data_IF_277724345394
#
_entry.id   IF_277724345394
#
_cell.length_a   1.000
_cell.length_b   1.000
_cell.length_c   1.000
_cell.angle_alpha   90.00
_cell.angle_beta   90.00
_cell.angle_gamma   90.00
#
_symmetry.space_group_name_H-M   'P 1'
#
loop_
_entity.id
_entity.type
_entity.pdbx_description
1 polymer ?
#
# COMPACT_ATOMS: atom_id res chain seq x y z
N UNK A 1 -19.96 1.17 0.30
CA UNK A 1 -21.12 0.60 -1.14
C UNK A 1 -20.97 0.11 -1.99
N UNK A 2 -21.92 -0.66 -2.12
CA UNK A 2 -21.86 -1.25 -3.57
C UNK A 2 -22.20 -0.39 -4.98
N UNK A 3 -20.67 -1.02 -5.88
CA UNK A 3 -20.73 0.29 -6.83
C UNK A 3 -20.19 -0.82 -8.09
N UNK A 4 -21.18 -1.16 -9.53
CA UNK A 4 -20.48 -1.24 -10.34
C UNK A 4 -19.56 -0.43 -10.82
N UNK A 5 -18.37 -0.62 -11.12
CA UNK A 5 -16.93 -0.35 -11.64
C UNK A 5 -16.94 -0.68 -13.43
N UNK A 6 -16.20 0.58 -14.26
CA UNK A 6 -16.28 0.23 -15.20
C UNK A 6 -14.97 0.77 -15.64
N UNK A 7 -14.04 0.46 -16.68
CA UNK A 7 -12.85 1.29 -16.97
C UNK A 7 -13.95 1.56 -18.54
N UNK A 8 -12.95 2.47 -19.11
CA UNK A 8 -13.40 3.18 -20.21
C UNK A 8 -12.25 4.44 -20.61
N UNK A 9 -12.81 5.17 -21.66
CA UNK A 9 -12.29 6.15 -22.00
C UNK A 9 -13.33 7.67 -22.40
N UNK A 10 -12.81 8.79 -22.95
CA UNK A 10 -13.68 9.85 -22.90
C UNK A 10 -15.38 9.55 -23.65
N UNK A 11 -15.32 8.25 -24.84
CA UNK A 11 -16.60 7.82 -25.00
C UNK A 11 -17.30 6.99 -24.32
N UNK A 12 -16.48 6.43 -23.25
CA UNK A 12 -17.60 5.66 -22.10
C UNK A 12 -16.65 4.23 -21.54
N UNK A 13 -17.84 3.06 -21.49
CA UNK A 13 -16.90 1.61 -20.80
C UNK A 13 -16.64 1.18 -22.47
N UNK A 14 -15.35 0.31 -22.57
CA UNK A 14 -14.51 0.21 -23.57
C UNK A 14 -14.60 -1.48 -23.44
N UNK A 15 -15.41 -1.76 -24.63
CA UNK A 15 -15.68 -3.50 -24.69
C UNK A 15 -13.95 -4.01 -24.36
N UNK A 16 -14.37 -5.64 -23.88
CA UNK A 16 -12.96 -6.06 -23.35
C UNK A 16 -12.43 -5.88 -21.77
N UNK A 17 -12.74 -4.53 -21.59
CA UNK A 17 -12.07 -3.44 -20.38
C UNK A 17 -13.27 -4.51 -19.23
N UNK A 18 -12.52 -4.24 -17.89
CA UNK A 18 -13.41 -4.27 -16.59
C UNK A 18 -14.67 -3.46 -16.50
N UNK A 19 -16.14 -4.26 -16.85
CA UNK A 19 -16.95 -4.04 -16.52
C UNK A 19 -18.00 -3.64 -17.78
N UNK A 20 -17.38 -3.76 -18.47
CA UNK A 20 -18.12 -3.82 -20.08
C UNK A 20 -19.36 -4.73 -19.91
N UNK A 21 -20.53 -4.09 -20.15
CA UNK A 21 -22.05 -4.61 -20.02
C UNK A 21 -22.41 -5.43 -19.02
N UNK A 22 -21.71 -5.00 -18.21
CA UNK A 22 -22.30 -5.39 -16.30
C UNK A 22 -23.01 -4.57 -16.32
N UNK A 23 -24.50 -5.31 -15.69
CA UNK A 23 -25.30 -4.35 -14.98
C UNK A 23 -25.82 -4.77 -13.70
N UNK A 24 -24.61 -5.40 -13.05
CA UNK A 24 -25.14 -5.42 -11.61
C UNK A 24 -23.44 -5.54 -10.75
N UNK A 25 -23.91 -4.46 -9.80
CA UNK A 25 -22.39 -4.06 -8.99
C UNK A 25 -21.16 -5.63 -8.80
N UNK A 26 -19.95 -5.45 -9.26
CA UNK A 26 -19.10 -6.32 -9.50
C UNK A 26 -18.16 -5.15 -8.47
N UNK A 27 -18.40 -4.42 -7.37
CA UNK A 27 -17.02 -4.22 -6.67
C UNK A 27 -17.92 -3.22 -5.74
N UNK A 28 -17.52 -3.42 -4.44
CA UNK A 28 -17.33 -2.17 -3.07
C UNK A 28 -16.50 -0.96 -3.09
N UNK A 29 -17.34 0.45 -2.75
CA UNK A 29 -16.16 1.43 -2.91
C UNK A 29 -16.18 1.98 -1.38
N UNK A 30 -15.21 2.49 -0.79
CA UNK A 30 -15.42 3.16 0.67
C UNK A 30 -14.66 4.48 0.57
N UNK A 31 -14.55 5.66 1.13
CA UNK A 31 -13.56 6.73 1.33
C UNK A 31 -12.21 6.12 1.99
N UNK A 32 -11.20 6.50 2.19
CA UNK A 32 -10.01 5.87 2.62
C UNK A 32 -9.52 7.64 2.87
N UNK A 33 -8.19 7.09 3.52
CA UNK A 33 -7.67 8.15 4.51
C UNK A 33 -8.03 8.42 5.83
N UNK A 34 -7.28 8.90 6.75
CA UNK A 34 -7.17 9.32 8.14
C UNK A 34 -8.07 10.94 7.99
N UNK A 35 -6.93 12.35 8.05
CA UNK A 35 -7.13 13.29 7.79
C UNK A 35 -7.64 13.26 6.16
N UNK A 36 -7.19 12.74 5.23
CA UNK A 36 -8.28 12.80 4.05
C UNK A 36 -8.97 12.83 3.70
N UNK A 37 -9.96 11.86 4.76
CA UNK A 37 -10.86 11.69 4.84
C UNK A 37 -12.04 12.78 4.73
N UNK A 38 -11.34 13.80 5.81
CA UNK A 38 -12.31 14.75 5.71
C UNK A 38 -12.31 16.03 4.72
N UNK A 39 -11.64 15.60 3.91
CA UNK A 39 -11.01 16.93 2.32
C UNK A 39 -12.48 16.82 1.56
N UNK A 40 -12.65 18.07 0.79
CA UNK A 40 -14.14 17.95 0.47
C UNK A 40 -14.24 17.54 -1.29
N UNK A 41 -13.08 16.78 -1.42
CA UNK A 41 -12.84 15.75 -2.83
C UNK A 41 -12.12 14.43 -1.69
N UNK A 42 -13.15 13.24 -2.14
CA UNK A 42 -12.39 12.17 -1.10
C UNK A 42 -11.60 11.49 -2.04
N UNK A 43 -10.89 10.80 -1.02
CA UNK A 43 -9.51 9.16 -1.68
C UNK A 43 -10.38 8.25 -1.66
N UNK A 44 -10.78 6.89 -2.43
CA UNK A 44 -11.38 6.06 -2.87
C UNK A 44 -10.65 4.92 -2.74
N UNK A 45 -11.29 3.72 -1.97
CA UNK A 45 -10.53 2.46 -2.56
C UNK A 45 -11.88 1.55 -2.85
N UNK A 46 -11.45 1.14 -3.86
CA UNK A 46 -12.23 0.47 -4.83
C UNK A 46 -12.01 -0.84 -4.74
N UNK A 47 -12.70 -2.26 -4.01
CA UNK A 47 -12.31 -3.46 -4.17
C UNK A 47 -13.37 -4.30 -5.25
N UNK A 48 -12.99 -5.19 -6.22
CA UNK A 48 -13.44 -5.49 -7.06
C UNK A 48 -14.04 -7.22 -6.74
N UNK A 49 -15.11 -7.51 -6.51
CA UNK A 49 -15.61 -8.63 -5.90
C UNK A 49 -14.99 -10.04 -6.48
N UNK A 50 -14.99 -10.82 -5.56
CA UNK A 50 -14.32 -12.37 -6.29
C UNK A 50 -15.18 -12.48 -7.15
N UNK A 51 -14.17 -12.92 -8.26
CA UNK A 51 -14.67 -13.69 -9.61
C UNK A 51 -15.37 -12.84 -10.81
N UNK A 52 -15.27 -11.50 -10.51
CA UNK A 52 -15.84 -10.01 -10.94
C UNK A 52 -14.08 -9.86 -11.92
N UNK A 53 -13.81 -10.26 -12.15
CA UNK A 53 -12.37 -9.75 -12.61
C UNK A 53 -11.37 -9.28 -11.98
N UNK A 54 -10.16 -8.06 -12.80
CA UNK A 54 -9.34 -7.39 -11.99
C UNK A 54 -9.44 -6.63 -12.84
N UNK A 55 -8.42 -5.43 -12.68
CA UNK A 55 -7.90 -3.89 -13.70
C UNK A 55 -6.26 -4.19 -13.14
N UNK A 56 -5.71 -3.87 -14.51
CA UNK A 56 -4.09 -4.44 -14.64
C UNK A 56 -3.67 -5.31 -13.05
N UNK A 57 -4.45 -6.66 -13.62
CA UNK A 57 -3.97 -7.36 -12.37
C UNK A 57 -4.43 -7.33 -10.99
N UNK A 58 -4.65 -6.31 -10.40
CA UNK A 58 -5.46 -5.80 -9.22
C UNK A 58 -6.86 -5.99 -9.05
N UNK A 59 -7.45 -6.39 -7.97
CA UNK A 59 -8.78 -6.45 -7.41
C UNK A 59 -8.66 -5.22 -6.83
N UNK A 60 -7.88 -4.60 -5.57
CA UNK A 60 -7.70 -3.07 -4.94
C UNK A 60 -7.13 -2.20 -5.85
N UNK A 61 -7.96 -1.18 -5.63
CA UNK A 61 -7.59 0.40 -6.61
C UNK A 61 -7.30 1.23 -5.08
N UNK A 62 -6.88 2.23 -5.07
CA UNK A 62 -6.68 3.30 -4.65
C UNK A 62 -6.29 4.62 -5.57
N UNK A 63 -7.73 5.42 -5.23
CA UNK A 63 -7.50 6.53 -6.05
C UNK A 63 -7.31 7.36 -5.14
N UNK A 64 -6.37 8.38 -5.43
CA UNK A 64 -5.61 9.36 -4.37
C UNK A 64 -6.06 10.66 -4.87
N UNK A 65 -7.02 11.84 -4.11
CA UNK A 65 -6.87 13.19 -5.26
C UNK A 65 -6.15 14.12 -4.87
N UNK A 66 -5.18 14.05 -3.76
CA UNK A 66 -3.85 15.20 -3.60
C UNK A 66 -5.02 16.18 -3.48
N UNK A 67 -5.58 16.29 -2.42
CA UNK A 67 -6.57 17.69 -2.17
C UNK A 67 -5.45 19.15 -1.74
N UNK A 68 -4.47 18.61 -0.71
CA UNK A 68 -2.99 19.20 -0.52
C UNK A 68 -2.19 19.66 -1.03
N UNK A 69 -2.04 19.64 -2.31
CA UNK A 69 -1.23 19.77 -3.81
C UNK A 69 -2.07 20.77 -4.86
N UNK A 70 -1.33 21.84 -4.63
CA UNK A 70 -1.79 22.46 -5.88
C UNK A 70 -1.88 21.89 -6.89
N UNK A 71 -0.77 20.96 -7.73
CA UNK A 71 -0.42 20.59 -8.88
C UNK A 71 -0.92 19.14 -9.01
N UNK A 72 -1.14 18.03 -7.61
CA UNK A 72 -1.66 17.01 -7.33
C UNK A 72 -0.88 16.01 -8.33
N UNK A 73 1.04 16.09 -8.66
CA UNK A 73 1.05 14.70 -9.08
C UNK A 73 2.29 14.59 -8.14
N UNK A 74 2.83 15.33 -7.28
CA UNK A 74 4.30 14.88 -6.32
C UNK A 74 3.84 13.62 -5.72
N UNK A 75 3.01 12.64 -5.53
CA UNK A 75 3.07 11.15 -5.44
C UNK A 75 3.58 10.34 -6.35
N UNK A 76 2.65 10.80 -7.64
CA UNK A 76 3.16 10.12 -8.91
C UNK A 76 4.35 10.25 -9.26
N UNK A 77 4.80 11.49 -9.53
CA UNK A 77 6.45 11.78 -9.60
C UNK A 77 7.28 11.32 -8.43
N UNK A 78 7.27 11.08 -7.50
CA UNK A 78 7.86 10.38 -6.63
C UNK A 78 7.80 8.95 -7.04
N UNK A 79 7.00 8.08 -6.80
CA UNK A 79 7.12 6.90 -7.79
C UNK A 79 7.36 6.21 -9.08
N UNK A 80 7.26 7.42 -10.43
CA UNK A 80 7.57 7.38 -11.28
C UNK A 80 9.72 7.22 -11.12
N UNK A 81 10.20 8.59 -10.47
CA UNK A 81 11.61 8.48 -10.24
C UNK A 81 11.68 7.23 -9.16
N UNK A 82 10.99 6.34 -8.33
CA UNK A 82 11.72 5.59 -7.71
C UNK A 82 11.92 4.17 -8.49
N UNK A 83 10.82 3.98 -9.77
CA UNK A 83 11.20 2.91 -10.88
C UNK A 83 12.76 3.21 -11.16
N UNK A 84 12.98 4.45 -11.12
CA UNK A 84 14.41 4.25 -11.91
C UNK A 84 15.39 3.85 -11.00
N UNK A 85 15.41 3.38 -9.55
CA UNK A 85 16.04 3.20 -8.62
C UNK A 85 16.02 1.87 -8.35
N UNK A 86 16.98 0.99 -9.04
CA UNK A 86 17.33 -0.88 -8.98
C UNK A 86 17.10 -1.18 -7.37
N UNK A 87 17.51 -0.18 -6.79
CA UNK A 87 17.81 -1.07 -5.12
C UNK A 87 16.21 -0.22 -4.92
N UNK A 88 15.25 0.35 -4.53
CA UNK A 88 14.03 0.93 -4.27
C UNK A 88 13.25 0.01 -4.73
N UNK A 89 12.40 -0.28 -3.87
CA UNK A 89 10.72 -1.05 -4.24
C UNK A 89 9.99 -0.02 -3.99
N UNK A 90 9.20 0.18 -5.58
CA UNK A 90 8.20 1.32 -5.11
C UNK A 90 6.70 0.35 -6.21
N UNK A 91 5.79 1.25 -5.85
CA UNK A 91 4.46 0.79 -6.46
C UNK A 91 3.86 1.61 -8.06
N UNK A 92 3.19 0.44 -8.68
CA UNK A 92 3.11 1.23 -9.99
C UNK A 92 1.36 2.56 -9.95
N UNK A 93 1.67 3.21 -10.38
CA UNK A 93 0.79 4.40 -10.39
C UNK A 93 0.57 4.86 -11.94
N UNK A 94 -0.68 5.63 -12.15
CA UNK A 94 -1.38 6.08 -13.00
C UNK A 94 -2.29 7.03 -13.06
N UNK A 95 -2.38 7.85 -13.68
CA UNK A 95 -3.33 9.09 -13.67
C UNK A 95 -5.14 8.00 -14.24
N UNK A 96 -6.03 8.48 -13.96
CA UNK A 96 -7.51 8.11 -14.04
C UNK A 96 -7.98 9.03 -13.96
N UNK A 97 -9.09 9.73 -15.02
CA UNK A 97 -10.18 10.27 -15.26
C UNK A 97 -11.28 9.84 -14.14
N UNK A 98 -11.47 9.84 -12.84
CA UNK A 98 -13.32 9.43 -12.48
C UNK A 98 -14.07 10.35 -12.69
N UNK A 99 -15.44 9.45 -13.09
CA UNK A 99 -16.68 9.73 -13.28
C UNK A 99 -17.46 8.95 -12.30
N UNK A 100 -18.60 9.52 -11.70
CA UNK A 100 -19.01 8.66 -10.78
C UNK A 100 -20.62 9.08 -10.87
N UNK A 101 -22.14 8.54 -11.04
CA UNK A 101 -23.15 8.08 -11.04
C UNK A 101 -24.26 7.76 -9.97
N UNK A 102 -24.29 8.53 -8.78
CA UNK A 102 -25.24 7.75 -8.10
C UNK A 102 -26.19 7.72 -7.95
N UNK A 103 -26.71 6.38 -7.39
CA UNK A 103 -27.88 5.88 -7.84
C UNK A 103 -28.38 5.28 -5.71
N UNK A 104 -29.60 5.16 -6.03
CA UNK A 104 -31.12 5.54 -6.19
C UNK A 104 -31.40 6.94 -6.19
N UNK A 105 -31.05 7.39 -5.79
CA UNK A 105 -31.80 8.95 -4.61
C UNK A 105 -31.34 10.22 -5.23
N UNK A 106 -30.82 10.48 -6.24
CA UNK A 106 -30.49 11.60 -7.24
C UNK A 106 -30.36 11.09 -8.82
N UNK A 107 -31.55 10.76 -8.86
CA UNK A 107 -31.59 10.40 -10.55
C UNK A 107 -31.59 11.66 -11.69
N UNK A 108 -30.40 12.09 -11.61
CA UNK A 108 -30.31 12.76 -12.83
C UNK A 108 -29.65 12.15 -14.12
N UNK A 109 -29.39 10.53 -13.99
CA UNK A 109 -29.48 9.91 -15.13
C UNK A 109 -27.96 10.50 -15.31
N UNK A 110 -26.94 10.88 -15.34
CA UNK A 110 -25.60 11.35 -15.48
C UNK A 110 -24.65 11.58 -14.76
N UNK A 111 -23.60 11.09 -15.14
CA UNK A 111 -22.17 11.07 -14.56
C UNK A 111 -21.65 12.31 -13.69
N UNK A 112 -21.38 12.21 -12.82
CA UNK A 112 -20.82 13.49 -12.46
C UNK A 112 -19.07 13.60 -12.79
N UNK A 113 -18.65 14.52 -13.00
CA UNK A 113 -17.03 14.52 -13.23
C UNK A 113 -16.23 14.94 -12.03
N UNK A 114 -15.77 13.58 -11.86
CA UNK A 114 -14.52 13.73 -10.16
C UNK A 114 -13.13 13.87 -10.41
N UNK A 115 -12.90 14.44 -11.72
CA UNK A 115 -11.31 14.95 -12.54
C UNK A 115 -10.59 13.62 -12.37
N UNK A 116 -9.50 14.24 -11.66
CA UNK A 116 -8.24 13.79 -11.65
C UNK A 116 -8.17 12.56 -10.26
N UNK A 117 -7.20 11.89 -10.66
CA UNK A 117 -6.94 10.84 -10.01
C UNK A 117 -5.36 10.50 -9.97
N UNK A 118 -5.20 10.03 -8.88
CA UNK A 118 -4.22 9.39 -8.99
C UNK A 118 -4.08 7.70 -8.59
N UNK A 119 -4.03 7.12 -9.28
CA UNK A 119 -4.40 5.66 -9.08
C UNK A 119 -3.04 4.76 -8.26
N UNK A 120 -2.98 4.64 -7.16
CA UNK A 120 -2.02 4.18 -6.66
C UNK A 120 -1.86 1.87 -6.28
N UNK A 121 -1.01 1.13 -6.77
CA UNK A 121 -0.97 0.44 -6.72
C UNK A 121 -0.96 -0.15 -5.24
N UNK A 122 -2.16 -1.05 -4.67
CA UNK A 122 -1.87 -1.48 -3.10
C UNK A 122 -1.37 -3.22 -2.89
N UNK A 123 -0.20 -2.82 -2.29
CA UNK A 123 1.10 -3.73 -2.06
C UNK A 123 0.17 -5.24 -1.41
N UNK A 124 0.13 -6.25 -1.67
CA UNK A 124 -0.32 -7.25 -1.21
C UNK A 124 0.28 -8.39 -2.17
N UNK A 125 -0.56 -9.95 -2.11
CA UNK A 125 0.27 -10.80 -2.34
C UNK A 125 0.12 -10.78 -3.99
N UNK A 126 -0.70 -10.25 -4.37
CA UNK A 126 -0.67 -10.20 -5.81
C UNK A 126 0.53 -9.11 -6.50
N UNK A 127 0.29 -7.57 -5.64
CA UNK A 127 1.30 -7.09 -6.12
C UNK A 127 2.81 -7.86 -5.95
N UNK A 128 3.00 -8.45 -5.22
CA UNK A 128 4.46 -8.78 -4.94
C UNK A 128 4.88 -9.88 -6.01
N UNK A 129 3.65 -10.46 -6.25
CA UNK A 129 3.80 -11.28 -7.27
C UNK A 129 4.08 -10.84 -8.74
N UNK A 130 3.36 -9.64 -9.13
CA UNK A 130 3.76 -8.62 -10.04
C UNK A 130 4.84 -8.36 -10.38
N UNK A 131 5.06 -7.87 -9.26
CA UNK A 131 6.73 -7.45 -9.06
C UNK A 131 8.11 -8.41 -8.88
N UNK A 132 7.58 -9.64 -9.11
CA UNK A 132 8.56 -10.84 -9.10
C UNK A 132 9.29 -10.90 -7.55
N UNK A 133 8.66 -10.64 -6.73
CA UNK A 133 9.06 -10.58 -5.52
C UNK A 133 7.82 -11.94 -4.42
N UNK A 134 8.80 -12.50 -3.74
CA UNK A 134 7.69 -13.71 -2.90
C UNK A 134 6.55 -13.41 -1.96
N UNK A 135 5.16 -14.21 -2.83
CA UNK A 135 3.94 -13.84 -2.67
C UNK A 135 3.65 -14.08 -0.85
N UNK A 136 4.63 -15.59 -0.75
CA UNK A 136 4.31 -16.08 0.34
C UNK A 136 5.39 -15.48 1.71
N UNK A 137 6.24 -14.68 1.78
CA UNK A 137 7.21 -13.61 2.50
C UNK A 137 5.96 -12.98 3.76
N UNK A 138 6.52 -12.45 4.81
CA UNK A 138 6.22 -11.25 5.31
C UNK A 138 6.16 -10.00 5.19
N UNK A 139 4.86 -9.31 5.20
CA UNK A 139 4.37 -7.96 4.45
C UNK A 139 3.92 -7.34 5.38
N UNK A 140 4.27 -6.25 6.30
CA UNK A 140 3.49 -5.51 7.02
C UNK A 140 3.24 -3.74 6.50
N UNK A 141 2.45 -3.52 6.70
CA UNK A 141 2.09 -1.87 6.42
C UNK A 141 2.45 -1.36 7.71
N UNK A 142 3.58 -0.23 7.90
CA UNK A 142 3.70 0.31 9.11
C UNK A 142 2.63 1.65 9.66
N UNK A 143 2.05 1.18 10.43
CA UNK A 143 0.86 2.80 10.65
C UNK A 143 1.44 3.78 11.99
N UNK A 144 2.35 3.01 12.84
CA UNK A 144 3.11 3.60 13.61
C UNK A 144 4.10 2.82 14.88
N UNK A 145 5.36 2.59 14.11
CA UNK A 145 6.25 1.51 14.28
C UNK A 145 7.55 2.06 14.35
N UNK A 146 7.87 2.40 16.20
CA UNK A 146 10.04 2.58 16.08
C UNK A 146 10.74 1.97 16.02
N UNK A 147 10.38 0.36 15.70
CA UNK A 147 11.56 -0.64 15.11
C UNK A 147 11.70 -0.95 17.03
N UNK A 148 11.21 -0.29 18.08
CA UNK A 148 11.16 -1.19 18.90
C UNK A 148 10.95 -2.21 19.63
N UNK A 149 10.99 -3.70 20.61
CA UNK A 149 10.64 -5.04 20.65
C UNK A 149 9.45 -4.52 21.02
N UNK A 150 8.69 -3.96 21.59
CA UNK A 150 7.33 -4.38 22.14
C UNK A 150 7.03 -5.33 22.69
N UNK A 151 7.89 -6.33 23.87
CA UNK A 151 7.30 -7.60 23.99
C UNK A 151 5.59 -8.09 24.41
N UNK A 152 5.16 -6.85 24.63
CA UNK A 152 3.67 -7.10 24.86
C UNK A 152 2.80 -7.46 23.70
N UNK A 153 3.20 -6.88 22.73
CA UNK A 153 2.77 -6.63 21.65
C UNK A 153 3.05 -7.08 20.07
N UNK A 154 4.43 -7.18 19.81
CA UNK A 154 4.77 -8.20 19.05
C UNK A 154 4.99 -9.53 19.70
N UNK A 155 4.36 -10.37 19.24
CA UNK A 155 4.02 -11.83 19.69
C UNK A 155 4.19 -12.51 18.86
N UNK A 156 4.42 -13.76 18.37
CA UNK A 156 4.02 -14.94 17.85
C UNK A 156 2.66 -14.81 18.12
N UNK A 157 1.83 -15.28 16.51
CA UNK A 157 0.68 -15.52 16.56
C UNK A 157 -0.04 -16.52 17.08
N UNK A 158 0.89 -17.44 17.20
CA UNK A 158 0.61 -18.77 18.37
C UNK A 158 0.54 -18.67 19.90
N UNK A 159 1.26 -17.22 20.22
CA UNK A 159 1.15 -16.76 21.32
C UNK A 159 -0.21 -16.77 22.25
N UNK A 160 -0.51 -17.68 23.25
CA UNK A 160 -2.22 -17.61 23.85
C UNK A 160 -2.14 -15.49 24.54
N UNK A 161 -1.29 -14.77 24.95
CA UNK A 161 -1.49 -13.86 24.66
C UNK A 161 -1.45 -12.47 23.38
N UNK A 162 -1.54 -13.15 22.52
CA UNK A 162 -0.99 -12.52 21.06
C UNK A 162 -2.55 -11.62 20.82
N UNK A 163 -2.41 -10.68 20.61
CA UNK A 163 -3.63 -9.14 20.45
C UNK A 163 -3.41 -9.09 19.07
N UNK A 164 -4.13 -9.66 18.06
CA UNK A 164 -3.87 -9.36 16.71
C UNK A 164 -4.68 -7.45 16.50
N UNK A 165 -5.74 -7.22 16.99
CA UNK A 165 -5.80 -5.49 16.76
C UNK A 165 -4.90 -4.54 17.46
N UNK A 166 -3.84 -4.89 19.05
CA UNK A 166 -2.53 -3.95 19.33
C UNK A 166 -1.46 -4.35 18.18
N UNK A 167 -1.60 -5.71 17.76
CA UNK A 167 -0.45 -5.79 16.62
C UNK A 167 -0.51 -4.91 15.50
N UNK A 168 -1.78 -5.26 14.92
CA UNK A 168 -2.03 -4.34 13.72
C UNK A 168 -2.29 -2.85 14.15
N UNK A 169 -2.47 -2.27 15.42
CA UNK A 169 -2.19 -0.94 15.28
C UNK A 169 -0.58 -0.38 15.02
N UNK A 170 0.13 -1.05 14.66
CA UNK A 170 1.25 -0.55 14.79
C UNK A 170 1.66 -1.33 13.35
N UNK A 171 1.43 -2.43 12.80
CA UNK A 171 2.14 -3.21 12.13
C UNK A 171 0.94 -3.93 11.39
N UNK A 172 0.45 -3.54 10.00
CA UNK A 172 -0.93 -3.94 9.64
C UNK A 172 -0.76 -5.59 8.57
N UNK A 173 -0.89 -6.11 9.06
CA UNK A 173 -0.41 -7.59 8.62
C UNK A 173 -0.65 -7.72 6.82
N UNK A 174 -0.25 -8.03 5.83
CA UNK A 174 -0.50 -8.16 4.40
C UNK A 174 -0.14 -9.26 3.69
N UNK A 175 0.95 -9.80 4.62
CA UNK A 175 1.46 -10.99 3.85
C UNK A 175 1.39 -12.33 4.87
N UNK A 176 1.90 -12.73 4.83
CA UNK A 176 2.10 -14.03 6.07
C UNK A 176 2.03 -13.49 7.62
N UNK A 177 1.37 -14.46 8.41
CA UNK A 177 1.43 -13.92 10.03
C UNK A 177 2.27 -14.45 10.89
N UNK A 178 3.36 -15.48 10.50
CA UNK A 178 4.59 -15.86 11.04
C UNK A 178 5.26 -14.88 11.34
N UNK A 179 5.12 -14.40 13.05
CA UNK A 179 6.06 -13.10 13.13
C UNK A 179 7.50 -13.50 14.04
N UNK A 180 8.06 -14.91 13.69
CA UNK A 180 9.37 -15.02 14.33
C UNK A 180 10.10 -14.61 13.74
N UNK A 181 10.51 -13.93 12.44
CA UNK A 181 11.32 -13.35 11.85
C UNK A 181 11.72 -11.88 12.37
N UNK A 182 10.57 -11.39 12.42
CA UNK A 182 10.56 -10.13 12.63
C UNK A 182 10.52 -9.90 14.47
N UNK A 183 10.47 -11.04 15.32
CA UNK A 183 10.67 -11.30 16.29
C UNK A 183 12.55 -11.15 17.05
N UNK A 184 12.63 -11.94 15.85
CA UNK A 184 14.46 -11.98 15.87
C UNK A 184 15.20 -10.79 15.37
N UNK A 185 14.77 -10.02 14.31
CA UNK A 185 15.16 -8.83 13.44
C UNK A 185 15.33 -8.06 14.97
N UNK A 186 14.45 -7.82 15.96
CA UNK A 186 13.64 -6.94 16.56
C UNK A 186 14.73 -7.02 17.95
N UNK A 187 14.68 -8.28 18.12
CA UNK A 187 15.71 -8.46 19.59
C UNK A 187 16.83 -8.37 19.26
N UNK A 188 17.80 -8.83 17.92
CA UNK A 188 19.57 -7.99 16.79
C UNK A 188 19.18 -6.62 17.10
N UNK A 189 18.27 -5.45 17.00
CA UNK A 189 18.12 -4.56 16.76
C UNK A 189 17.98 -3.64 18.00
N UNK A 190 17.48 -4.41 19.00
CA UNK A 190 16.95 -3.54 20.35
C UNK A 190 18.45 -4.18 21.53
N UNK A 191 18.98 -4.90 20.96
CA UNK A 191 20.27 -5.44 21.39
C UNK A 191 21.58 -4.78 21.58
N UNK A 192 21.54 -3.80 23.27
CA UNK A 192 22.52 -2.46 23.24
C UNK A 192 24.09 -2.97 23.34
N UNK A 193 24.23 -4.79 23.64
CA UNK A 193 26.06 -5.23 23.72
C UNK A 193 25.91 -5.89 22.63
N UNK A 194 25.50 -5.82 21.19
CA UNK A 194 25.91 -6.55 20.43
C UNK A 194 26.67 -5.44 19.31
N UNK A 195 27.52 -5.56 18.57
CA UNK A 195 28.43 -5.11 17.05
C UNK A 195 27.23 -4.59 16.26
N UNK A 196 26.42 -4.12 16.90
CA UNK A 196 24.95 -4.11 15.63
C UNK A 196 25.33 -3.91 14.26
N UNK A 197 25.60 -2.79 13.42
CA UNK A 197 25.59 -2.78 12.30
C UNK A 197 26.35 -3.68 11.64
N UNK A 198 26.94 -4.42 11.89
CA UNK A 198 27.66 -5.68 10.98
C UNK A 198 26.64 -6.43 10.84
N UNK A 199 26.37 -6.86 12.10
CA UNK A 199 25.22 -8.05 12.27
C UNK A 199 23.84 -7.82 11.28
N UNK A 200 23.07 -6.32 11.62
CA UNK A 200 22.15 -6.04 11.34
C UNK A 200 22.09 -6.20 9.76
N UNK A 201 22.65 -5.62 9.03
CA UNK A 201 23.30 -5.51 7.43
C UNK A 201 24.00 -6.94 7.00
N UNK A 202 24.44 -7.60 7.41
CA UNK A 202 24.89 -8.94 7.14
C UNK A 202 23.70 -9.99 7.31
N UNK A 203 23.08 -9.82 8.10
CA UNK A 203 21.91 -10.93 8.53
C UNK A 203 20.57 -10.52 7.98
N UNK A 204 19.60 -9.43 8.44
CA UNK A 204 17.95 -8.71 8.32
C UNK A 204 18.03 -7.75 7.61
N UNK A 205 18.87 -6.98 6.92
CA UNK A 205 18.64 -5.77 6.22
C UNK A 205 19.25 -5.81 5.20
N UNK A 206 18.57 -5.66 3.82
CA UNK A 206 19.53 -4.96 2.44
C UNK A 206 20.00 -3.65 2.96
N UNK A 207 21.19 -3.75 2.92
CA UNK A 207 21.93 -2.30 3.08
C UNK A 207 22.00 -1.28 1.93
N UNK A 208 21.70 -1.67 0.80
CA UNK A 208 21.40 -0.62 -0.36
C UNK A 208 19.97 -0.25 -0.37
N UNK A 209 19.09 -1.29 0.13
CA UNK A 209 17.79 -0.78 -0.19
C UNK A 209 17.08 -0.20 1.30
N UNK A 210 18.20 -0.49 2.00
CA UNK A 210 18.03 1.11 3.34
C UNK A 210 18.45 2.12 3.07
N UNK A 211 19.38 2.38 2.69
CA UNK A 211 20.48 3.29 2.25
C UNK A 211 19.68 3.99 1.09
N UNK A 212 19.66 3.36 -0.25
CA UNK A 212 18.46 3.96 -1.04
C UNK A 212 17.15 4.91 -0.73
N UNK A 213 16.13 4.31 0.17
CA UNK A 213 15.18 4.39 0.52
C UNK A 213 15.25 5.49 1.65
N UNK A 214 16.54 5.77 2.83
CA UNK A 214 16.46 7.01 3.39
C UNK A 214 16.96 8.10 2.96
N UNK A 215 17.77 8.21 1.58
CA UNK A 215 18.33 9.09 1.15
C UNK A 215 16.98 9.62 -0.26
N UNK A 216 16.49 9.25 -0.66
CA UNK A 216 15.23 9.54 -1.46
C UNK A 216 14.36 10.05 -0.38
N UNK A 217 13.93 9.36 0.78
CA UNK A 217 13.40 10.54 1.65
C UNK A 217 13.77 11.88 2.50
N UNK A 218 15.04 11.55 2.40
CA UNK A 218 15.71 13.10 2.71
C UNK A 218 15.56 13.67 1.36
N UNK A 219 15.92 13.35 0.53
CA UNK A 219 15.97 14.72 -0.95
C UNK A 219 14.72 15.03 -1.10
N UNK A 220 13.67 13.96 -1.28
CA UNK A 220 12.22 14.74 -1.32
C UNK A 220 11.76 15.67 -0.25
N UNK A 221 12.26 15.49 0.85
CA UNK A 221 11.77 16.08 2.15
C UNK A 221 10.58 15.18 2.58
N UNK A 222 10.27 14.03 2.45
CA UNK A 222 9.43 13.44 3.17
C UNK A 222 9.39 12.61 4.25
N UNK A 223 9.04 13.78 5.60
CA UNK A 223 9.47 13.41 7.00
C UNK A 223 7.57 12.36 7.29
N UNK A 224 6.61 12.14 6.70
CA UNK A 224 5.96 11.33 7.71
C UNK A 224 6.10 9.86 7.22
N UNK A 225 7.23 9.30 6.74
CA UNK A 225 7.73 8.01 6.75
C UNK A 225 9.07 7.80 7.53
N UNK A 226 8.87 8.22 8.96
CA UNK A 226 9.77 7.55 9.75
C UNK A 226 9.39 6.48 10.62
N UNK A 227 8.08 6.64 10.96
CA UNK A 227 7.21 5.24 11.70
C UNK A 227 6.14 5.14 11.25
N UNK A 228 5.54 5.36 9.80
CA UNK A 228 4.55 5.16 9.64
C UNK A 228 4.90 5.26 7.71
N UNK A 229 3.63 5.30 7.03
CA UNK A 229 3.85 5.05 4.94
C UNK A 229 4.99 4.48 5.05
N UNK A 230 5.49 3.35 4.81
CA UNK A 230 6.28 2.08 4.50
C UNK A 230 6.00 1.03 4.85
N UNK A 231 6.02 0.11 4.18
CA UNK A 231 6.14 -1.68 4.27
C UNK A 231 7.48 -2.10 4.00
N UNK A 232 7.16 -3.57 5.49
CA UNK A 232 8.05 -3.59 5.90
C UNK A 232 7.83 -5.52 5.13
N UNK A 233 9.11 -5.30 4.50
CA UNK A 233 8.36 -6.88 3.55
C UNK A 233 10.17 -7.94 3.81
N UNK A 234 10.04 -9.33 4.01
CA UNK A 234 10.82 -10.04 4.31
C UNK A 234 9.98 -11.31 2.97
N UNK A 235 10.88 -11.80 2.35
CA UNK A 235 10.86 -13.14 1.71
C UNK A 235 10.44 -14.20 2.32
N UNK A 236 9.74 -15.64 2.06
CA UNK A 236 10.00 -16.50 3.12
C UNK A 236 10.91 -17.07 3.25
N UNK A 237 11.88 -17.39 2.27
CA UNK A 237 13.16 -18.01 2.81
C UNK A 237 14.52 -17.42 3.11
N UNK A 238 14.30 -16.10 3.42
CA UNK A 238 15.34 -15.15 3.19
C UNK A 238 15.02 -14.85 5.31
N UNK A 239 15.85 -14.19 5.43
CA UNK A 239 16.20 -13.29 6.99
C UNK A 239 15.84 -11.90 6.51
N UNK A 240 16.26 -11.40 5.27
CA UNK A 240 16.52 -10.22 4.78
C UNK A 240 15.15 -9.67 5.17
N UNK A 241 15.23 -8.01 5.84
CA UNK A 241 14.16 -7.20 5.14
C UNK A 241 14.22 -5.60 4.44
N UNK A 242 13.41 -5.35 3.63
CA UNK A 242 13.66 -4.60 2.51
C UNK A 242 12.36 -3.08 3.02
N UNK A 243 13.00 -2.28 2.85
CA UNK A 243 11.71 -1.05 2.98
C UNK A 243 11.20 -0.76 1.49
N UNK A 244 10.04 -0.95 1.63
CA UNK A 244 9.12 -0.60 0.26
C UNK A 244 7.93 0.82 0.58
N UNK A 245 8.15 1.40 -0.36
CA UNK A 245 8.04 3.29 -0.56
C UNK A 245 6.08 3.04 -0.62
N UNK A 246 5.79 4.18 0.11
CA UNK A 246 4.06 4.27 0.20
C UNK A 246 4.09 5.67 0.89
N UNK A 247 3.30 6.29 -0.18
CA UNK A 247 2.48 7.50 0.48
C UNK A 247 3.82 8.60 0.16
N UNK A 248 4.29 8.86 -0.46
CA UNK A 248 5.12 10.18 -0.79
C UNK A 248 4.05 11.91 -0.76
#
# INVERSE_FOLDING_TARGET
VAALLQVGDENGPVVGELGYDTLTPNATVQIRGQTSSENAQKNYKIKIKKNKGSWRGQRTIALNKHMGEGLRFRNKMAYDLIKGIDQMMGLQTQFVHLYVKALPDSDSGVFEDYGLYTQVEQLNKTALKTHGADPNGQLYKINSFEFLRYEDIIRLSTDPAYDQTAFEARLEIKGDSDHSKLIEMLEVLNDETSSMEDELFATYFDKENIAYWMAFQLLTGNTDTQNRNVYLYSPQNSSKWYLWDWDN
#
